data_IF_514870816945
#
_entry.id   IF_514870816945
#
_cell.length_a   1.000
_cell.length_b   1.000
_cell.length_c   1.000
_cell.angle_alpha   90.00
_cell.angle_beta   90.00
_cell.angle_gamma   90.00
#
_symmetry.space_group_name_H-M   'P 1'
#
loop_
_entity.id
_entity.type
_entity.pdbx_description
1 polymer ?
#
# COMPACT_ATOMS: atom_id res chain seq x y z
N UNK A 1 -8.73 -7.20 38.96
CA UNK A 1 -9.60 -6.65 38.10
C UNK A 1 -8.67 -6.84 36.38
N UNK A 2 -9.47 -7.61 35.47
CA UNK A 2 -9.26 -7.72 34.02
C UNK A 2 -9.48 -6.43 33.67
N UNK A 3 -8.49 -6.12 33.22
CA UNK A 3 -8.48 -4.33 32.39
C UNK A 3 -9.52 -4.77 30.79
N UNK A 4 -10.62 -4.77 30.76
CA UNK A 4 -10.83 -4.86 29.59
C UNK A 4 -10.33 -3.92 28.54
N UNK A 5 -9.11 -4.49 27.84
CA UNK A 5 -8.54 -3.66 26.80
C UNK A 5 -9.96 -3.63 25.69
N UNK A 6 -11.02 -2.62 25.53
CA UNK A 6 -11.96 -2.86 24.71
C UNK A 6 -11.72 -2.67 22.91
N UNK A 7 -11.87 -3.63 22.04
CA UNK A 7 -11.55 -3.42 20.76
C UNK A 7 -12.00 -1.97 20.22
N UNK A 8 -11.08 -1.34 19.81
CA UNK A 8 -10.97 0.24 19.32
C UNK A 8 -12.03 -0.09 18.27
N UNK A 9 -13.22 1.39 18.47
CA UNK A 9 -14.07 1.37 17.00
C UNK A 9 -13.19 1.64 15.51
N UNK A 10 -13.55 1.35 14.66
CA UNK A 10 -13.36 1.81 13.36
C UNK A 10 -12.85 3.04 12.88
N UNK A 11 -13.45 3.67 13.69
CA UNK A 11 -13.19 5.18 13.78
C UNK A 11 -12.35 5.41 14.62
N UNK A 12 -12.09 5.26 15.58
CA UNK A 12 -10.74 5.44 16.62
C UNK A 12 -9.39 4.11 16.19
N UNK A 13 -9.22 3.57 14.86
CA UNK A 13 -8.45 3.16 14.37
C UNK A 13 -7.63 3.99 13.11
N UNK A 14 -9.22 4.32 12.85
CA UNK A 14 -8.77 5.09 11.46
C UNK A 14 -7.61 6.50 12.17
N UNK A 15 -8.17 7.06 12.81
CA UNK A 15 -7.85 8.09 14.07
C UNK A 15 -6.33 7.89 14.25
N UNK A 16 -6.11 7.02 15.04
CA UNK A 16 -4.54 6.56 15.51
C UNK A 16 -3.53 6.03 14.60
N UNK A 17 -4.16 5.16 13.22
CA UNK A 17 -3.65 5.78 11.95
C UNK A 17 -2.90 7.00 11.37
N UNK A 18 -3.95 7.90 11.00
CA UNK A 18 -3.59 9.29 10.79
C UNK A 18 -2.66 10.06 11.78
N UNK A 19 -2.63 10.04 13.00
CA UNK A 19 -2.05 10.36 14.10
C UNK A 19 -0.82 9.72 13.57
N UNK A 20 -0.58 8.43 13.81
CA UNK A 20 0.97 7.58 13.27
C UNK A 20 1.89 8.20 12.15
N UNK A 21 0.89 8.23 11.10
CA UNK A 21 1.60 8.79 9.56
C UNK A 21 1.71 10.55 9.68
N UNK A 22 1.17 11.34 10.39
CA UNK A 22 0.87 12.47 10.88
C UNK A 22 2.64 12.86 11.63
N UNK A 23 2.28 11.98 12.97
CA UNK A 23 3.78 12.61 13.24
C UNK A 23 5.14 11.89 12.92
N UNK A 24 4.85 11.65 11.46
CA UNK A 24 6.15 10.98 10.36
C UNK A 24 6.32 12.01 9.57
N UNK A 25 5.42 12.33 9.03
CA UNK A 25 5.55 13.42 8.11
C UNK A 25 6.69 14.61 8.03
N UNK A 26 7.20 15.02 7.32
CA UNK A 26 8.17 15.94 7.04
C UNK A 26 7.96 16.71 5.65
N UNK A 27 8.80 17.76 5.89
CA UNK A 27 8.84 18.97 3.98
C UNK A 27 9.25 17.87 3.27
N UNK A 28 8.59 17.90 1.93
CA UNK A 28 9.33 17.42 0.61
C UNK A 28 9.82 17.99 -0.48
N UNK A 29 10.85 17.66 -0.78
CA UNK A 29 11.01 19.20 -1.97
C UNK A 29 10.55 18.76 -3.36
N UNK A 30 9.86 20.30 -4.00
CA UNK A 30 8.85 20.72 -4.90
C UNK A 30 9.67 19.85 -6.13
N UNK A 31 10.77 19.29 -6.35
CA UNK A 31 11.88 19.25 -7.20
C UNK A 31 11.07 17.75 -7.81
N UNK A 32 11.06 17.24 -6.65
CA UNK A 32 10.68 15.74 -6.81
C UNK A 32 9.03 15.48 -7.51
N UNK A 33 8.49 16.68 -7.21
CA UNK A 33 7.16 16.52 -8.71
C UNK A 33 7.20 17.16 -9.96
N UNK A 34 8.76 18.33 -9.68
CA UNK A 34 8.81 18.85 -11.17
C UNK A 34 9.54 18.41 -12.01
N UNK A 35 10.38 17.43 -11.63
CA UNK A 35 11.67 16.90 -12.69
C UNK A 35 10.84 15.37 -12.71
N UNK A 36 10.65 14.81 -13.98
CA UNK A 36 10.53 13.51 -14.51
C UNK A 36 11.71 13.12 -14.80
N UNK A 37 11.35 11.65 -14.22
CA UNK A 37 12.26 10.80 -14.18
C UNK A 37 12.04 9.92 -15.69
N UNK A 38 13.43 9.80 -15.91
CA UNK A 38 13.88 9.27 -17.39
C UNK A 38 14.80 8.12 -17.28
N UNK A 39 13.98 6.72 -17.28
CA UNK A 39 14.02 5.37 -17.14
C UNK A 39 14.62 4.56 -18.83
N UNK A 40 15.29 3.71 -18.33
CA UNK A 40 15.85 2.77 -19.20
C UNK A 40 14.57 2.25 -19.91
N UNK A 41 14.21 1.67 -20.84
CA UNK A 41 13.39 0.93 -21.45
C UNK A 41 13.84 -0.64 -21.02
N UNK A 42 12.50 -1.45 -21.14
CA UNK A 42 12.89 -3.00 -20.25
C UNK A 42 13.43 -2.97 -18.87
N UNK A 43 13.79 -2.06 -18.31
CA UNK A 43 14.59 -2.15 -16.59
C UNK A 43 13.97 -2.78 -15.56
N UNK A 44 12.53 -3.64 -16.05
CA UNK A 44 12.06 -4.34 -15.26
C UNK A 44 12.11 -6.20 -15.93
N UNK A 45 12.61 -6.03 -16.75
CA UNK A 45 12.28 -6.81 -17.90
C UNK A 45 12.90 -8.55 -17.27
N UNK A 46 12.54 -9.60 -16.99
CA UNK A 46 12.89 -11.08 -16.18
C UNK A 46 12.81 -10.75 -14.52
N UNK A 47 12.60 -9.50 -14.19
CA UNK A 47 12.46 -9.39 -12.75
C UNK A 47 10.87 -10.21 -12.02
N UNK A 48 10.73 -10.80 -11.07
CA UNK A 48 9.12 -11.23 -10.63
C UNK A 48 9.00 -10.15 -9.68
N UNK A 49 7.69 -9.61 -9.91
CA UNK A 49 7.20 -8.22 -9.18
C UNK A 49 5.71 -8.64 -8.90
N UNK A 50 5.03 -7.66 -7.78
CA UNK A 50 4.00 -7.96 -7.18
C UNK A 50 3.48 -6.59 -6.90
N UNK A 51 1.99 -6.70 -7.16
CA UNK A 51 1.63 -5.29 -7.10
C UNK A 51 0.57 -5.60 -5.64
N UNK A 52 0.32 -4.97 -4.95
CA UNK A 52 -0.78 -4.93 -3.61
C UNK A 52 -1.93 -3.63 -3.93
N UNK A 53 -2.66 -4.14 -3.93
CA UNK A 53 -3.87 -2.76 -4.55
C UNK A 53 -4.49 -2.47 -2.84
N UNK A 54 -4.73 -1.52 -2.57
CA UNK A 54 -5.60 -1.17 -2.15
C UNK A 54 -7.36 -0.70 -2.05
N UNK A 55 -7.96 -1.85 -1.90
CA UNK A 55 -9.24 -2.07 -2.21
C UNK A 55 -10.25 -1.40 -1.30
N UNK A 56 -10.10 -0.84 -0.36
CA UNK A 56 -11.53 -0.21 0.80
C UNK A 56 -11.91 0.51 0.25
N UNK A 57 -13.68 0.11 -0.02
CA UNK A 57 -14.82 0.78 -0.24
C UNK A 57 -14.56 2.31 -0.26
N UNK A 58 -14.35 2.92 1.16
CA UNK A 58 -14.19 3.91 1.45
C UNK A 58 -13.04 4.69 1.01
N UNK A 59 -12.30 4.08 0.47
CA UNK A 59 -11.08 4.87 -0.33
C UNK A 59 -10.81 5.21 -1.31
N UNK A 60 -11.21 6.89 -1.23
CA UNK A 60 -11.41 8.13 -2.01
C UNK A 60 -10.34 7.59 -3.81
N UNK A 61 -9.15 7.70 -3.48
CA UNK A 61 -8.59 7.74 -4.57
C UNK A 61 -8.31 5.83 -5.34
N UNK A 62 -9.16 4.93 -4.73
CA UNK A 62 -9.35 3.71 -5.09
C UNK A 62 -9.45 3.53 -6.84
N UNK A 63 -10.58 4.68 -7.29
CA UNK A 63 -10.49 4.53 -8.46
C UNK A 63 -9.46 5.18 -9.83
N UNK A 64 -8.67 6.10 -8.85
CA UNK A 64 -7.50 6.52 -9.41
C UNK A 64 -6.45 5.38 -9.68
N UNK A 65 -6.06 4.73 -8.70
CA UNK A 65 -5.07 3.89 -8.96
C UNK A 65 -5.25 1.91 -9.81
N UNK A 66 -6.89 1.99 -9.95
CA UNK A 66 -7.31 0.97 -10.63
C UNK A 66 -6.78 0.70 -11.95
N UNK A 67 -6.22 1.51 -12.45
CA UNK A 67 -6.08 1.40 -14.09
C UNK A 67 -4.47 0.24 -13.92
N UNK A 68 -3.52 0.88 -12.70
CA UNK A 68 -2.26 0.46 -12.20
C UNK A 68 -2.73 -0.98 -11.67
N UNK A 69 -3.44 -1.85 -10.99
CA UNK A 69 -3.67 -2.83 -10.88
C UNK A 69 -4.05 -3.43 -12.17
N UNK A 70 -4.80 -3.08 -12.99
CA UNK A 70 -4.97 -3.66 -14.38
C UNK A 70 -3.58 -3.92 -15.14
N UNK A 71 -2.85 -2.79 -15.20
CA UNK A 71 -2.05 -3.13 -15.81
C UNK A 71 -0.89 -3.75 -15.06
N UNK A 72 -0.77 -3.99 -13.73
CA UNK A 72 0.08 -5.40 -13.07
C UNK A 72 -0.45 -6.75 -13.37
N UNK A 73 -1.64 -6.73 -13.74
CA UNK A 73 -2.52 -8.14 -13.97
C UNK A 73 -2.30 -8.48 -15.80
N UNK A 74 -2.30 -7.66 -16.51
CA UNK A 74 -1.51 -7.88 -18.10
C UNK A 74 -0.10 -7.67 -18.15
N UNK A 75 0.45 -7.35 -17.64
CA UNK A 75 1.99 -7.74 -17.79
C UNK A 75 2.52 -8.85 -16.57
N UNK A 76 1.75 -9.90 -16.15
CA UNK A 76 1.73 -11.10 -15.49
C UNK A 76 2.65 -10.92 -14.32
N UNK A 77 2.32 -9.75 -13.35
CA UNK A 77 2.90 -9.75 -11.81
C UNK A 77 1.69 -10.00 -11.19
N UNK A 78 1.99 -10.64 -9.94
CA UNK A 78 1.36 -11.05 -9.08
C UNK A 78 0.45 -9.94 -8.32
N UNK A 79 -0.70 -10.13 -8.27
CA UNK A 79 -1.10 -8.91 -7.75
C UNK A 79 -2.06 -9.73 -6.47
N UNK A 80 -2.11 -8.68 -5.50
CA UNK A 80 -2.90 -9.39 -3.96
C UNK A 80 -3.68 -7.42 -3.36
N UNK A 81 -4.61 -8.15 -3.09
CA UNK A 81 -5.77 -7.17 -3.13
C UNK A 81 -6.00 -7.03 -1.25
N UNK A 82 -5.99 -5.67 -0.68
CA UNK A 82 -5.64 -5.78 0.59
C UNK A 82 -7.11 -4.69 1.16
N UNK A 83 -8.12 -4.81 2.48
CA UNK A 83 -8.87 -3.75 2.03
C UNK A 83 -8.74 -3.11 3.09
N UNK A 84 -7.97 -1.72 2.37
CA UNK A 84 -7.35 -0.66 3.05
C UNK A 84 -6.92 0.91 2.66
N UNK A 85 -7.17 1.63 2.91
CA UNK A 85 -6.80 2.95 2.12
C UNK A 85 -4.96 3.02 1.79
N UNK A 86 -4.80 3.88 1.36
CA UNK A 86 -3.16 3.99 0.49
C UNK A 86 -2.25 3.23 1.55
N UNK A 87 -2.17 3.72 2.42
CA UNK A 87 -1.15 3.09 3.48
C UNK A 87 -1.21 1.89 4.23
N UNK A 88 -1.74 0.92 3.26
CA UNK A 88 -1.99 -0.56 3.87
C UNK A 88 -0.83 -0.88 4.65
N UNK A 89 0.29 -0.82 4.87
CA UNK A 89 1.60 -1.70 5.68
C UNK A 89 0.88 -0.77 7.30
N UNK A 90 0.49 0.42 7.41
CA UNK A 90 -0.13 0.77 8.73
C UNK A 90 -1.68 0.45 8.97
N UNK A 91 -2.24 0.31 8.31
CA UNK A 91 -3.60 -0.05 8.68
C UNK A 91 -3.89 -2.41 8.37
N UNK A 92 -3.45 -2.54 7.88
CA UNK A 92 -3.18 -3.88 7.63
C UNK A 92 -1.49 -4.52 8.12
N UNK A 93 -1.03 -4.01 8.85
CA UNK A 93 0.47 -4.73 8.88
C UNK A 93 0.85 -6.69 8.92
N UNK A 94 -0.27 -7.37 9.20
CA UNK A 94 0.14 -8.31 9.27
C UNK A 94 -0.35 -9.07 7.93
N UNK A 95 -0.97 -8.56 7.13
CA UNK A 95 -1.50 -8.74 5.18
C UNK A 95 -0.54 -8.44 4.83
N UNK A 96 0.08 -7.04 5.15
CA UNK A 96 1.11 -6.96 3.91
C UNK A 96 2.56 -7.64 4.44
N UNK A 97 2.79 -7.78 5.74
CA UNK A 97 3.48 -8.77 5.85
C UNK A 97 3.46 -10.22 5.44
N UNK A 98 2.50 -11.11 5.73
CA UNK A 98 2.30 -12.47 5.08
C UNK A 98 2.52 -12.14 3.36
N UNK A 99 1.54 -11.05 2.80
CA UNK A 99 2.48 -10.94 1.33
C UNK A 99 3.62 -10.63 0.78
N UNK A 100 4.76 -10.00 1.83
CA UNK A 100 6.05 -9.67 1.27
C UNK A 100 6.72 -11.38 1.59
N UNK A 101 6.55 -11.97 2.78
CA UNK A 101 6.95 -13.13 2.62
C UNK A 101 6.50 -14.17 1.67
N UNK A 102 5.59 -14.49 1.44
CA UNK A 102 5.29 -15.23 0.22
C UNK A 102 5.99 -15.20 -1.07
N UNK A 103 6.36 -13.88 -1.50
CA UNK A 103 7.16 -13.14 -2.36
C UNK A 103 8.62 -14.17 -2.54
N UNK A 104 9.26 -14.46 -1.54
CA UNK A 104 10.30 -14.69 -1.21
C UNK A 104 10.21 -16.34 -1.49
N UNK A 105 9.15 -17.00 -1.44
CA UNK A 105 8.85 -18.03 -1.65
C UNK A 105 8.90 -18.85 -2.93
N UNK A 106 8.65 -17.37 -3.91
CA UNK A 106 7.92 -17.35 -5.60
C UNK A 106 9.56 -17.48 -5.90
N UNK A 107 10.77 -17.01 -5.43
CA UNK A 107 11.71 -16.98 -6.15
C UNK A 107 12.88 -18.25 -6.39
#
# INVERSE_FOLDING_TARGET
>A
MARSFGRRTREEARQAARDFVRARLCDFTLRCFEEPIRLPVNRKAGLPATYIACVAEEYPARPFFAPFAEKARSSSWDVSEVKSGHDCHVERPDEVARILLSTERSA
#
